data_IF_930714603938
#
_entry.id   IF_930714603938
#
_cell.length_a   1.000
_cell.length_b   1.000
_cell.length_c   1.000
_cell.angle_alpha   90.00
_cell.angle_beta   90.00
_cell.angle_gamma   90.00
#
_symmetry.space_group_name_H-M   'P 1'
#
loop_
_entity.id
_entity.type
_entity.pdbx_description
1 polymer ?
#
# COMPACT_ATOMS: atom_id res chain seq x y z
N UNK A 1 -6.38 -7.42 19.27
CA UNK A 1 -5.83 -7.55 18.16
C UNK A 1 -5.43 -6.17 17.24
N UNK A 2 -4.13 -6.37 16.02
CA UNK A 2 -3.62 -5.11 15.57
C UNK A 2 -4.85 -4.89 14.57
N UNK A 3 -4.64 -4.07 14.02
CA UNK A 3 -5.24 -3.18 13.12
C UNK A 3 -4.56 -1.90 12.32
N UNK A 4 -5.34 -1.64 11.07
CA UNK A 4 -4.76 -0.63 9.98
C UNK A 4 -4.01 0.65 10.66
N UNK A 5 -4.80 0.91 11.86
CA UNK A 5 -4.15 2.37 12.99
C UNK A 5 -3.06 2.14 13.19
N UNK A 6 -2.86 0.76 13.80
CA UNK A 6 -1.55 0.51 14.52
C UNK A 6 -0.39 0.38 13.38
N UNK A 7 -0.40 -0.12 12.27
CA UNK A 7 0.38 0.21 10.93
C UNK A 7 0.98 1.59 11.09
N UNK A 8 -0.32 2.65 10.87
CA UNK A 8 -0.50 3.91 10.50
C UNK A 8 0.33 4.92 11.54
N UNK A 9 0.35 4.45 12.78
CA UNK A 9 0.69 4.81 14.17
C UNK A 9 2.50 4.62 13.61
N UNK A 10 2.89 3.81 13.52
CA UNK A 10 3.99 3.13 13.40
C UNK A 10 5.08 3.77 11.96
N UNK A 11 4.36 3.74 11.16
CA UNK A 11 5.20 4.34 9.60
C UNK A 11 4.51 5.68 9.22
N UNK A 12 3.65 6.14 9.93
CA UNK A 12 3.39 7.63 9.32
C UNK A 12 2.40 6.81 8.11
N UNK A 13 1.41 8.09 7.97
CA UNK A 13 0.36 8.72 6.98
C UNK A 13 0.47 8.97 5.88
N UNK A 14 1.80 9.54 5.52
CA UNK A 14 2.34 10.33 4.60
C UNK A 14 1.94 9.43 3.57
N UNK A 15 1.83 9.91 2.33
CA UNK A 15 1.27 9.01 1.31
C UNK A 15 1.89 10.14 0.10
N UNK A 16 2.81 9.31 -0.74
CA UNK A 16 3.56 10.06 -2.29
C UNK A 16 3.10 9.49 -3.25
N UNK A 17 2.02 11.27 -3.79
CA UNK A 17 1.31 11.23 -4.63
C UNK A 17 1.54 11.80 -5.70
N UNK A 18 1.14 11.89 -7.13
CA UNK A 18 1.47 12.55 -8.29
C UNK A 18 0.15 12.80 -8.79
N UNK A 19 0.14 14.24 -9.60
CA UNK A 19 -0.79 13.79 -10.73
C UNK A 19 -0.69 12.77 -11.69
N UNK A 20 -1.79 12.71 -12.26
CA UNK A 20 -2.65 12.00 -13.88
C UNK A 20 -1.42 12.04 -14.52
N UNK A 21 -1.23 13.44 -14.90
CA UNK A 21 -0.08 13.65 -16.33
C UNK A 21 1.05 13.62 -16.40
N UNK A 22 1.38 13.03 -14.86
CA UNK A 22 2.88 12.96 -14.86
C UNK A 22 3.26 11.72 -15.43
N UNK A 23 4.01 11.67 -16.22
CA UNK A 23 5.06 10.39 -17.07
C UNK A 23 5.21 9.68 -15.95
N UNK A 24 5.41 8.54 -16.84
CA UNK A 24 5.22 7.17 -16.06
C UNK A 24 6.71 6.96 -15.59
N UNK A 25 7.83 7.49 -16.09
CA UNK A 25 9.04 7.87 -16.22
C UNK A 25 9.38 8.27 -15.31
N UNK A 26 8.76 9.52 -15.06
CA UNK A 26 9.02 10.08 -13.94
C UNK A 26 8.45 9.55 -12.11
N UNK A 27 6.88 8.87 -12.47
CA UNK A 27 7.36 7.69 -11.30
C UNK A 27 7.89 6.56 -11.00
N UNK A 28 8.89 6.30 -11.97
CA UNK A 28 9.55 5.00 -12.30
C UNK A 28 10.87 5.97 -11.34
N UNK A 29 10.98 6.73 -11.55
CA UNK A 29 12.52 8.06 -10.71
C UNK A 29 11.68 7.81 -9.70
N UNK A 30 10.55 8.70 -9.03
CA UNK A 30 10.26 9.36 -7.80
C UNK A 30 10.16 7.33 -6.57
N UNK A 31 10.03 6.41 -7.61
CA UNK A 31 9.81 4.99 -6.85
C UNK A 31 11.51 4.79 -6.43
N UNK A 32 12.30 5.16 -7.23
CA UNK A 32 13.67 4.29 -7.27
C UNK A 32 14.17 5.38 -6.20
N UNK A 33 14.17 6.76 -6.17
CA UNK A 33 14.09 7.53 -4.97
C UNK A 33 13.53 7.39 -3.64
N UNK A 34 12.61 6.73 -3.88
CA UNK A 34 11.86 6.84 -2.69
C UNK A 34 11.83 5.38 -1.72
N UNK A 35 12.32 4.73 -2.36
CA UNK A 35 12.17 2.99 -2.33
C UNK A 35 10.75 2.84 -1.80
N UNK A 36 9.68 2.77 -3.06
CA UNK A 36 9.20 2.69 -2.79
C UNK A 36 8.45 1.66 -3.96
N UNK A 37 7.43 0.42 -4.06
CA UNK A 37 6.50 0.34 -5.07
C UNK A 37 5.51 0.48 -5.50
N UNK A 38 4.75 1.57 -5.24
CA UNK A 38 3.68 2.18 -4.84
C UNK A 38 3.55 3.65 -4.94
N UNK A 39 2.61 4.42 -6.18
CA UNK A 39 2.57 5.59 -5.87
C UNK A 39 0.81 5.83 -5.98
N UNK A 40 0.41 6.93 -4.97
CA UNK A 40 -1.16 7.61 -5.76
C UNK A 40 -1.30 8.00 -6.21
N UNK A 41 -2.23 7.93 -7.70
CA UNK A 41 -2.09 8.57 -8.20
C UNK A 41 -3.65 10.06 -8.04
N UNK A 42 -3.70 11.52 -8.65
CA UNK A 42 -4.67 11.81 -7.94
C UNK A 42 -5.00 13.16 -9.25
N UNK A 43 -6.37 13.34 -9.45
CA UNK A 43 -6.77 14.08 -10.51
C UNK A 43 -7.62 15.27 -9.87
N UNK A 44 -7.41 16.23 -9.71
CA UNK A 44 -7.73 17.69 -9.20
C UNK A 44 -7.77 17.46 -7.77
N UNK A 45 -6.84 16.70 -6.78
CA UNK A 45 -6.22 16.64 -5.61
C UNK A 45 -6.93 15.30 -5.49
N UNK A 46 -7.82 14.65 -5.41
CA UNK A 46 -8.58 13.56 -5.35
C UNK A 46 -7.93 12.22 -5.83
N UNK A 47 -7.85 11.20 -5.07
CA UNK A 47 -7.01 9.87 -5.23
C UNK A 47 -8.13 9.53 -6.15
N UNK A 48 -7.57 9.13 -7.46
CA UNK A 48 -8.44 8.00 -8.60
C UNK A 48 -7.93 6.75 -8.97
N UNK A 49 -6.65 5.94 -8.04
CA UNK A 49 -6.26 5.19 -8.29
C UNK A 49 -3.97 4.96 -7.83
N UNK A 50 -3.96 3.88 -7.89
CA UNK A 50 -2.60 3.84 -7.63
C UNK A 50 -1.72 3.41 -9.41
N UNK A 51 -0.39 3.30 -8.95
CA UNK A 51 0.80 2.73 -10.34
C UNK A 51 1.65 2.12 -9.64
N UNK A 52 1.59 0.62 -10.03
CA UNK A 52 2.69 0.06 -8.65
C UNK A 52 3.81 -0.72 -10.33
N UNK A 53 4.51 -0.95 -9.73
CA UNK A 53 5.90 -1.86 -10.11
C UNK A 53 5.39 -2.76 -11.12
N UNK A 54 4.14 -3.87 -10.80
CA UNK A 54 3.46 -4.39 -11.44
C UNK A 54 2.47 -3.80 -12.78
N UNK A 55 2.19 -2.92 -12.25
CA UNK A 55 1.33 -1.67 -13.65
C UNK A 55 2.57 -1.26 -14.66
N UNK A 56 3.48 -1.04 -13.99
CA UNK A 56 4.59 -0.91 -15.33
C UNK A 56 4.89 -1.95 -16.15
N UNK A 57 5.47 -3.59 -15.16
CA UNK A 57 6.07 -4.66 -16.03
C UNK A 57 4.79 -4.54 -16.81
N UNK A 58 3.71 -4.93 -17.08
CA UNK A 58 2.24 -5.25 -17.13
C UNK A 58 1.94 -4.38 -18.55
N UNK A 59 1.85 -3.27 -18.28
CA UNK A 59 1.18 -2.24 -19.17
C UNK A 59 1.75 -1.23 -19.77
N UNK A 60 2.91 -1.19 -19.48
CA UNK A 60 4.39 -0.67 -20.12
C UNK A 60 5.16 -1.49 -20.82
N UNK A 61 6.40 -2.17 -20.15
CA UNK A 61 7.04 -3.16 -20.62
C UNK A 61 6.47 -4.35 -21.79
N UNK A 62 5.93 -4.79 -21.18
CA UNK A 62 4.75 -6.18 -22.04
C UNK A 62 4.27 -5.64 -23.06
N UNK A 63 3.60 -4.16 -23.28
CA UNK A 63 2.87 -4.21 -24.22
C UNK A 63 3.10 -3.18 -25.70
N UNK A 64 4.74 -2.67 -25.17
CA UNK A 64 5.39 -2.29 -25.94
C UNK A 64 4.83 -0.64 -26.07
N UNK A 65 4.93 -0.77 -24.49
CA UNK A 65 4.71 1.03 -24.67
C UNK A 65 5.99 1.87 -23.91
N UNK A 66 5.70 3.08 -23.91
CA UNK A 66 7.42 3.72 -23.89
C UNK A 66 7.00 4.23 -22.25
N UNK A 67 7.53 4.61 -21.36
CA UNK A 67 7.73 5.26 -20.47
C UNK A 67 7.38 7.05 -20.29
N UNK A 68 8.12 7.24 -21.36
CA UNK A 68 8.34 8.65 -21.74
C UNK A 68 7.53 9.26 -21.80
N UNK A 69 6.54 8.67 -23.13
CA UNK A 69 5.13 8.94 -23.53
C UNK A 69 4.18 8.56 -22.81
N UNK A 70 3.67 7.77 -21.95
CA UNK A 70 2.80 7.15 -21.52
C UNK A 70 2.53 7.92 -20.18
N UNK A 71 1.36 8.44 -19.15
CA UNK A 71 1.46 8.88 -18.08
C UNK A 71 0.65 7.87 -17.12
N UNK A 72 0.81 8.46 -16.52
CA UNK A 72 0.33 7.85 -14.76
C UNK A 72 -0.86 6.98 -14.73
N UNK A 73 -1.81 8.12 -15.51
CA UNK A 73 -3.61 7.88 -15.43
C UNK A 73 -3.69 7.12 -16.72
N UNK A 74 -2.72 6.80 -17.28
CA UNK A 74 -3.06 6.07 -18.43
C UNK A 74 -2.85 4.20 -18.10
N UNK A 75 -1.80 4.74 -16.71
CA UNK A 75 -2.12 2.40 -16.04
C UNK A 75 -2.26 2.25 -14.73
N UNK A 76 -3.07 3.29 -14.39
CA UNK A 76 -3.49 3.31 -12.92
C UNK A 76 -4.60 1.64 -12.77
N UNK A 77 -3.91 1.27 -11.35
CA UNK A 77 -5.90 0.22 -11.37
C UNK A 77 -6.14 1.00 -10.11
N UNK A 78 -7.45 0.92 -10.49
CA UNK A 78 -8.94 1.49 -10.21
C UNK A 78 -9.49 1.32 -8.92
N UNK A 79 -9.56 -0.17 -9.35
CA UNK A 79 -10.43 -1.29 -8.38
C UNK A 79 -10.23 -1.73 -7.30
N UNK A 80 -9.29 -0.96 -6.97
CA UNK A 80 -8.83 -2.22 -5.70
C UNK A 80 -9.75 -1.90 -4.06
N UNK A 81 -9.65 -2.76 -3.31
CA UNK A 81 -10.35 -3.00 -2.38
C UNK A 81 -10.37 -1.72 -1.62
N UNK A 82 -11.11 -1.54 -0.68
CA UNK A 82 -10.81 -0.41 0.40
C UNK A 82 -10.85 -0.76 1.42
N UNK A 83 -9.79 -0.39 2.51
CA UNK A 83 -10.15 -0.44 4.09
C UNK A 83 -10.31 0.55 4.17
N UNK A 84 -10.16 0.60 6.28
CA UNK A 84 -10.37 1.59 7.20
C UNK A 84 -9.13 1.67 8.34
N UNK A 85 -8.96 2.81 8.91
CA UNK A 85 -8.14 2.11 10.32
C UNK A 85 -8.50 1.38 11.13
N UNK A 86 -9.88 1.16 11.12
CA UNK A 86 -10.36 -0.40 11.97
C UNK A 86 -10.11 -1.68 11.38
N UNK A 87 -9.62 -2.10 9.60
CA UNK A 87 -9.93 -3.11 9.18
C UNK A 87 -8.78 -3.78 9.85
N UNK A 88 -8.75 -4.84 10.25
CA UNK A 88 -7.88 -5.82 10.88
C UNK A 88 -6.41 -5.66 10.04
N UNK A 89 -5.51 -6.31 10.56
CA UNK A 89 -4.19 -6.61 9.76
C UNK A 89 -4.48 -8.52 8.79
N UNK A 90 -5.34 -9.38 9.97
CA UNK A 90 -5.49 -10.36 9.54
C UNK A 90 -6.15 -10.11 8.30
N UNK A 91 -7.40 -9.24 8.33
CA UNK A 91 -8.54 -8.97 7.01
C UNK A 91 -7.76 -8.59 6.07
N UNK A 92 -6.40 -7.76 6.02
CA UNK A 92 -5.52 -7.44 4.54
C UNK A 92 -5.03 -8.06 4.73
N UNK A 93 -4.41 -9.15 5.17
CA UNK A 93 -3.76 -10.08 4.80
C UNK A 93 -4.27 -11.08 3.88
N UNK A 94 -5.99 -11.36 4.23
CA UNK A 94 -6.74 -12.38 3.82
C UNK A 94 -7.24 -11.87 2.52
N UNK A 95 -7.24 -10.24 2.17
CA UNK A 95 -7.53 -9.31 0.74
C UNK A 95 -6.49 -9.61 0.15
N UNK A 96 -5.24 -9.83 0.33
CA UNK A 96 -4.11 -9.46 -0.47
C UNK A 96 -3.81 -10.76 -0.81
N UNK A 97 -4.23 -11.86 -0.33
CA UNK A 97 -3.92 -13.48 -0.35
C UNK A 97 -5.01 -13.24 -1.67
N UNK A 98 -6.42 -13.47 -1.39
CA UNK A 98 -6.98 -13.84 -2.22
C UNK A 98 -7.50 -12.96 -3.38
N UNK A 99 -7.16 -11.63 -3.54
CA UNK A 99 -7.12 -10.40 -4.33
C UNK A 99 -5.73 -10.64 -5.10
N UNK A 100 -4.61 -11.62 -4.73
CA UNK A 100 -3.41 -11.50 -5.68
C UNK A 100 -2.94 -9.78 -5.13
N UNK A 101 -2.87 -8.95 -4.52
CA UNK A 101 -2.47 -7.39 -4.38
C UNK A 101 -1.80 -7.13 -3.09
N UNK A 102 -0.70 -6.45 -3.05
CA UNK A 102 -0.15 -5.98 -2.46
C UNK A 102 -0.24 -4.46 -1.79
N UNK A 103 -0.99 -4.00 -2.17
CA UNK A 103 -1.00 -2.34 -1.85
C UNK A 103 -2.87 -2.15 -1.39
N UNK A 104 -2.95 -1.60 -0.47
CA UNK A 104 -4.20 -1.31 -0.47
C UNK A 104 -4.39 0.57 0.53
N UNK A 105 -5.58 0.64 -0.55
CA UNK A 105 -5.59 2.49 -0.07
C UNK A 105 -6.35 2.55 1.27
N UNK A 106 -6.13 3.07 2.40
CA UNK A 106 -6.79 3.32 3.60
C UNK A 106 -7.76 4.72 3.25
N UNK A 107 -8.71 4.87 3.55
CA UNK A 107 -9.94 5.46 3.80
C UNK A 107 -10.79 5.89 5.17
N UNK A 108 -10.75 7.33 5.98
CA UNK A 108 -11.19 7.66 6.77
C UNK A 108 -12.94 7.97 6.50
N UNK A 109 -13.37 8.15 7.60
CA UNK A 109 -14.76 8.13 8.03
C UNK A 109 -15.94 9.51 6.55
N UNK A 110 -14.74 10.03 6.23
CA UNK A 110 -15.07 11.12 5.49
C UNK A 110 -14.63 10.45 3.85
N UNK A 111 -14.64 9.39 4.24
CA UNK A 111 -14.15 8.74 2.75
C UNK A 111 -12.83 9.19 1.99
N UNK A 112 -12.08 10.06 2.53
CA UNK A 112 -10.63 10.18 2.09
C UNK A 112 -9.75 9.52 2.38
N UNK A 113 -8.62 9.61 1.40
CA UNK A 113 -7.52 8.55 1.60
C UNK A 113 -6.77 9.28 3.20
N UNK A 114 -6.27 7.96 3.78
CA UNK A 114 -5.43 8.60 4.61
C UNK A 114 -4.23 7.68 4.94
N UNK A 115 -4.16 6.76 4.26
CA UNK A 115 -2.74 6.45 3.84
C UNK A 115 -2.55 4.83 3.13
N UNK A 116 -1.54 4.10 2.31
CA UNK A 116 -1.49 2.91 1.87
C UNK A 116 -0.72 2.03 2.71
N UNK A 117 -1.63 0.62 2.69
CA UNK A 117 -0.71 -0.38 3.20
C UNK A 117 0.02 -1.39 2.44
N UNK A 118 0.72 -1.52 2.50
CA UNK A 118 2.12 -2.58 1.62
C UNK A 118 2.10 -4.02 2.02
N UNK A 119 2.16 -4.73 1.57
CA UNK A 119 2.51 -6.31 1.74
C UNK A 119 3.34 -6.45 2.68
N UNK A 120 4.37 -5.94 2.44
CA UNK A 120 5.21 -5.39 4.05
C UNK A 120 5.15 -4.96 5.15
N UNK A 121 4.30 -4.00 5.23
CA UNK A 121 3.62 -3.41 6.34
C UNK A 121 3.08 -4.91 7.23
N UNK A 122 2.09 -5.62 6.39
CA UNK A 122 1.08 -6.62 7.03
C UNK A 122 2.37 -7.27 7.38
N UNK A 123 3.06 -7.58 6.90
CA UNK A 123 3.90 -8.90 7.41
C UNK A 123 4.53 -8.73 8.53
N UNK A 124 5.08 -7.21 8.58
CA UNK A 124 5.89 -7.11 9.71
C UNK A 124 5.28 -7.09 11.09
N UNK A 125 3.87 -6.58 10.74
CA UNK A 125 2.95 -6.60 11.76
C UNK A 125 2.77 -7.56 12.65
N UNK A 126 2.23 -8.65 11.52
CA UNK A 126 2.42 -9.74 12.05
C UNK A 126 3.48 -10.68 12.92
N UNK A 127 4.14 -10.99 12.32
CA UNK A 127 5.69 -10.99 12.78
C UNK A 127 5.43 -10.52 13.80
N UNK A 128 5.32 -8.81 14.57
CA UNK A 128 5.40 -8.07 15.74
C UNK A 128 4.49 -9.25 16.36
N UNK A 129 3.18 -8.98 16.07
CA UNK A 129 2.01 -9.79 16.83
C UNK A 129 2.30 -10.60 17.81
N UNK A 130 2.95 -11.34 16.76
CA UNK A 130 3.36 -13.16 17.05
C UNK A 130 4.64 -13.23 18.39
N UNK A 131 5.59 -12.28 17.63
CA UNK A 131 6.49 -12.11 18.62
C UNK A 131 6.46 -11.43 20.18
N UNK A 132 5.76 -10.71 19.92
CA UNK A 132 4.74 -10.32 21.08
C UNK A 132 4.56 -11.01 22.23
N UNK A 133 3.93 -12.00 21.49
CA UNK A 133 2.38 -12.97 22.00
C UNK A 133 3.67 -14.09 22.47
N UNK A 134 4.62 -14.47 21.98
CA UNK A 134 6.07 -15.19 22.23
C UNK A 134 6.27 -15.02 23.52
N UNK A 135 6.81 -13.65 23.97
CA UNK A 135 7.39 -13.08 25.00
C UNK A 135 6.44 -13.06 26.05
N UNK A 136 5.11 -13.15 25.92
CA UNK A 136 4.13 -12.50 27.22
C UNK A 136 3.88 -14.43 27.75
N UNK A 137 4.11 -15.23 26.70
CA UNK A 137 4.07 -16.63 26.95
C UNK A 137 4.71 -16.96 28.20
N UNK A 138 6.50 -16.71 27.30
CA UNK A 138 7.36 -17.10 27.80
C UNK A 138 7.77 -16.25 29.55
N UNK A 139 7.37 -15.30 29.59
CA UNK A 139 7.12 -14.33 30.78
C UNK A 139 6.49 -14.68 31.65
N UNK A 140 5.03 -15.43 31.48
CA UNK A 140 4.16 -15.97 32.26
C UNK A 140 4.66 -17.52 32.88
N UNK A 141 5.73 -18.11 31.75
CA UNK A 141 5.73 -19.23 32.15
C UNK A 141 7.15 -19.60 33.13
N UNK A 142 7.83 -18.48 32.99
CA UNK A 142 9.00 -17.82 34.05
C UNK A 142 8.61 -17.41 35.26
N UNK A 143 7.52 -16.58 35.31
CA UNK A 143 6.85 -15.92 36.58
C UNK A 143 6.37 -16.82 37.54
N UNK A 144 6.07 -18.02 37.13
CA UNK A 144 5.79 -19.35 38.27
C UNK A 144 7.02 -20.37 38.66
#
# INVERSE_FOLDING_TARGET
>A
MKSVKHILARKGSAVIAVPADTTVLNVLKLMAEKNIGSVVVTKNESYIGLVTERDYARKIILMGRHSDDTTAGDIITTNLPRITPNSTVDNCMLIMSESNIRYLPVFDDADKLCGIISINDVVYETIHSQKETIDQLHSYIHAT
#
